data_IF_904642865202
#
_entry.id   IF_904642865202
#
_cell.length_a   1.000
_cell.length_b   1.000
_cell.length_c   1.000
_cell.angle_alpha   90.00
_cell.angle_beta   90.00
_cell.angle_gamma   90.00
#
_symmetry.space_group_name_H-M   'P 1'
#
loop_
_entity.id
_entity.type
_entity.pdbx_description
1 polymer ?
#
# COMPACT_ATOMS: atom_id res chain seq x y z
N UNK A 1 -7.81 1.32 61.90
CA UNK A 1 -8.74 0.55 61.80
C UNK A 1 -8.21 -0.12 61.23
N UNK A 2 -8.18 -2.07 61.25
CA UNK A 2 -6.95 -2.90 60.76
C UNK A 2 -7.54 -3.29 59.29
N UNK A 3 -7.27 -3.97 58.41
CA UNK A 3 -7.21 -4.98 57.86
C UNK A 3 -6.27 -5.82 57.09
N UNK A 4 -5.34 -6.57 57.37
CA UNK A 4 -4.09 -7.19 55.95
C UNK A 4 -4.32 -7.91 55.19
N UNK A 5 -4.53 -8.44 53.47
CA UNK A 5 -3.23 -9.20 53.36
C UNK A 5 -3.62 -11.04 53.39
N UNK A 6 -3.99 -11.74 52.34
CA UNK A 6 -2.86 -11.92 51.79
C UNK A 6 -2.52 -12.88 50.26
N UNK A 7 -1.33 -12.79 50.12
CA UNK A 7 -0.68 -13.08 48.71
C UNK A 7 -1.11 -15.27 47.89
N UNK A 8 -1.25 -14.77 46.52
CA UNK A 8 -1.28 -16.37 45.94
C UNK A 8 -0.59 -16.09 44.89
N UNK A 9 0.80 -16.92 45.27
CA UNK A 9 1.83 -17.58 43.90
C UNK A 9 2.05 -18.44 43.44
N UNK A 10 1.97 -18.69 41.84
CA UNK A 10 2.38 -19.75 41.18
C UNK A 10 2.86 -19.51 40.26
N UNK A 11 4.14 -20.60 39.95
CA UNK A 11 5.29 -20.80 39.00
C UNK A 11 5.32 -22.01 38.28
N UNK A 12 5.39 -22.04 37.25
CA UNK A 12 5.52 -23.01 36.55
C UNK A 12 5.35 -22.75 34.75
N UNK A 13 6.67 -22.88 33.76
CA UNK A 13 7.91 -23.94 33.90
C UNK A 13 7.70 -23.89 31.99
N UNK A 14 8.82 -23.80 31.38
CA UNK A 14 9.74 -24.49 30.22
C UNK A 14 9.18 -24.42 28.87
N UNK A 15 9.23 -24.32 27.33
CA UNK A 15 10.19 -25.04 26.50
C UNK A 15 10.58 -24.00 25.61
N UNK A 16 11.69 -24.36 25.44
CA UNK A 16 12.88 -23.88 24.12
C UNK A 16 12.31 -24.25 23.06
N UNK A 17 12.60 -24.45 22.32
CA UNK A 17 13.40 -24.26 20.36
C UNK A 17 14.49 -23.22 20.08
N UNK A 18 15.60 -23.47 19.98
CA UNK A 18 16.71 -22.70 19.05
C UNK A 18 16.53 -23.46 17.67
N UNK A 19 16.90 -22.79 16.84
CA UNK A 19 17.45 -23.11 15.18
C UNK A 19 18.26 -22.21 15.00
N UNK A 20 19.31 -21.87 14.69
CA UNK A 20 20.47 -20.89 13.59
C UNK A 20 20.37 -21.62 12.59
N UNK A 21 20.20 -21.07 11.42
CA UNK A 21 20.55 -21.52 10.06
C UNK A 21 21.31 -21.22 9.50
N UNK A 22 22.59 -21.57 9.97
CA UNK A 22 24.01 -20.84 9.08
C UNK A 22 24.14 -21.76 7.30
N UNK A 23 23.63 -21.15 6.97
CA UNK A 23 24.10 -21.36 5.31
C UNK A 23 25.38 -21.09 4.73
N UNK A 24 26.59 -21.63 4.78
CA UNK A 24 27.52 -21.61 4.24
C UNK A 24 27.61 -22.42 2.88
N UNK A 25 27.65 -21.77 1.74
CA UNK A 25 28.53 -21.80 0.63
C UNK A 25 29.77 -22.15 0.52
N UNK A 26 30.69 -23.49 1.05
CA UNK A 26 31.87 -24.01 0.53
C UNK A 26 31.75 -24.49 -1.03
N UNK A 27 32.23 -23.60 -1.62
CA UNK A 27 32.71 -23.85 -2.90
C UNK A 27 34.06 -23.46 -3.45
N UNK A 28 35.48 -24.10 -2.94
CA UNK A 28 36.71 -23.88 -3.46
C UNK A 28 37.15 -24.72 -4.18
N UNK A 29 37.16 -24.55 -5.83
CA UNK A 29 37.03 -25.28 -6.69
C UNK A 29 38.51 -23.95 -7.25
N UNK A 30 39.80 -25.19 -7.03
CA UNK A 30 41.28 -24.98 -7.12
C UNK A 30 41.52 -25.22 -8.86
N UNK A 31 42.45 -24.30 -9.14
CA UNK A 31 43.79 -24.31 -10.26
C UNK A 31 42.99 -24.84 -11.85
N UNK A 32 43.56 -23.36 -12.48
CA UNK A 32 43.47 -23.64 -14.09
C UNK A 32 43.71 -22.60 -14.99
N UNK A 33 45.28 -22.71 -14.98
CA UNK A 33 45.46 -21.47 -16.05
C UNK A 33 45.69 -21.74 -17.34
N UNK A 34 44.78 -21.46 -18.52
CA UNK A 34 45.19 -21.52 -19.78
C UNK A 34 44.67 -20.36 -20.74
N UNK A 35 45.53 -20.06 -21.35
CA UNK A 35 45.69 -19.27 -22.44
C UNK A 35 44.42 -19.62 -23.88
N UNK A 36 43.82 -18.64 -24.07
CA UNK A 36 43.75 -18.42 -25.48
C UNK A 36 42.23 -17.92 -25.39
N UNK A 37 42.03 -16.58 -26.48
CA UNK A 37 41.18 -16.00 -27.05
C UNK A 37 40.62 -16.60 -28.20
N UNK A 38 40.05 -16.29 -29.42
CA UNK A 38 39.02 -14.90 -28.93
C UNK A 38 37.05 -15.24 -29.08
N UNK A 39 36.83 -13.79 -28.82
CA UNK A 39 35.38 -13.31 -29.46
C UNK A 39 34.17 -13.90 -28.69
N UNK A 40 33.70 -13.19 -27.96
CA UNK A 40 32.20 -13.18 -27.32
C UNK A 40 31.20 -11.59 -27.60
N UNK A 41 30.76 -11.08 -28.27
CA UNK A 41 30.07 -10.28 -28.64
C UNK A 41 29.46 -9.82 -27.67
N UNK A 42 29.33 -8.27 -27.43
CA UNK A 42 28.82 -7.73 -26.13
C UNK A 42 27.22 -7.27 -27.03
N UNK A 43 26.82 -8.39 -25.99
CA UNK A 43 25.57 -8.02 -25.73
C UNK A 43 24.81 -6.90 -24.61
N UNK A 44 24.94 -5.75 -25.18
CA UNK A 44 24.66 -4.73 -24.63
C UNK A 44 23.24 -4.87 -23.48
N UNK A 45 23.09 -5.70 -22.37
CA UNK A 45 22.60 -5.75 -21.52
C UNK A 45 22.09 -4.50 -20.91
N UNK A 46 20.91 -3.74 -21.61
CA UNK A 46 20.05 -2.65 -21.09
C UNK A 46 20.06 -2.61 -19.87
N UNK A 47 20.18 -2.26 -18.35
CA UNK A 47 19.63 -2.32 -17.16
C UNK A 47 18.16 -2.44 -16.95
N UNK A 48 17.81 -4.03 -16.89
CA UNK A 48 16.52 -4.69 -16.65
C UNK A 48 16.38 -3.69 -15.42
N UNK A 49 14.91 -2.80 -14.76
CA UNK A 49 14.58 -2.11 -13.99
C UNK A 49 13.98 -3.17 -13.39
N UNK A 50 14.99 -3.34 -11.93
CA UNK A 50 14.32 -4.64 -11.00
C UNK A 50 12.97 -4.41 -10.58
N UNK A 51 11.87 -4.90 -10.87
CA UNK A 51 10.87 -4.27 -10.85
C UNK A 51 10.74 -5.10 -10.09
N UNK A 52 10.67 -5.02 -8.05
CA UNK A 52 10.80 -5.84 -6.99
C UNK A 52 9.46 -6.63 -7.50
N UNK A 53 9.90 -7.92 -7.52
CA UNK A 53 8.79 -9.17 -7.65
C UNK A 53 7.11 -9.03 -7.15
N UNK A 54 6.27 -8.77 -8.20
CA UNK A 54 5.16 -8.98 -7.99
C UNK A 54 4.08 -9.66 -6.88
N UNK A 55 3.86 -8.97 -5.81
CA UNK A 55 3.37 -10.02 -4.71
C UNK A 55 1.88 -10.19 -5.29
N UNK A 56 1.64 -12.01 -5.22
CA UNK A 56 0.75 -12.80 -6.14
C UNK A 56 -0.64 -11.67 -5.86
N UNK A 57 -1.01 -10.79 -6.83
CA UNK A 57 -2.28 -10.61 -6.82
C UNK A 57 -3.28 -11.37 -7.18
N UNK A 58 -4.30 -11.55 -6.74
CA UNK A 58 -5.59 -12.31 -6.45
C UNK A 58 -5.91 -12.20 -7.92
N UNK A 59 -5.69 -11.18 -8.85
CA UNK A 59 -6.03 -11.13 -9.91
C UNK A 59 -5.59 -10.04 -10.62
N UNK A 60 -5.29 -9.66 -12.11
CA UNK A 60 -5.24 -8.35 -12.72
C UNK A 60 -6.45 -7.63 -13.59
N UNK A 61 -6.25 -6.24 -12.83
CA UNK A 61 -7.22 -5.23 -13.25
C UNK A 61 -6.98 -4.21 -13.82
N UNK A 62 -7.48 -3.91 -15.00
CA UNK A 62 -7.03 -2.57 -15.77
C UNK A 62 -7.78 -1.18 -15.56
N UNK A 63 -7.21 -0.45 -14.75
CA UNK A 63 -7.62 0.88 -14.74
C UNK A 63 -7.79 1.78 -15.17
N UNK A 64 -7.41 2.01 -16.51
CA UNK A 64 -6.51 2.97 -16.98
C UNK A 64 -7.94 3.81 -17.69
N UNK A 65 -9.02 3.42 -18.15
CA UNK A 65 -10.33 3.94 -18.38
C UNK A 65 -11.44 4.09 -17.80
N UNK A 66 -10.98 3.38 -16.07
CA UNK A 66 -11.77 3.35 -15.35
C UNK A 66 -12.16 4.66 -14.85
N UNK A 67 -13.39 5.29 -14.93
CA UNK A 67 -13.80 6.43 -14.26
C UNK A 67 -14.06 6.68 -12.60
N UNK A 68 -12.89 6.95 -11.90
CA UNK A 68 -13.06 7.02 -9.69
C UNK A 68 -14.42 7.51 -9.17
N UNK A 69 -15.08 8.25 -10.41
CA UNK A 69 -16.18 8.49 -9.06
C UNK A 69 -17.35 7.24 -8.91
N UNK A 70 -17.01 6.32 -10.10
CA UNK A 70 -17.73 5.28 -10.08
C UNK A 70 -17.45 3.78 -9.26
N UNK A 71 -15.79 4.21 -8.45
CA UNK A 71 -15.73 3.29 -7.79
C UNK A 71 -16.20 3.38 -5.79
N UNK A 72 -17.29 4.48 -5.68
CA UNK A 72 -17.86 4.64 -4.32
C UNK A 72 -19.45 4.68 -5.21
N UNK A 73 -20.21 3.29 -4.95
CA UNK A 73 -21.47 3.76 -4.58
C UNK A 73 -21.89 4.84 -3.60
N UNK A 74 -23.45 5.34 -3.63
CA UNK A 74 -23.75 6.41 -3.06
C UNK A 74 -24.19 5.67 -1.40
N UNK A 75 -24.45 4.81 -1.15
CA UNK A 75 -24.70 3.61 -0.11
C UNK A 75 -23.38 3.83 0.54
N UNK A 76 -22.37 3.55 0.27
CA UNK A 76 -20.60 3.49 0.64
C UNK A 76 -20.28 5.30 1.12
N UNK A 77 -20.46 5.86 0.23
CA UNK A 77 -19.71 7.16 0.16
C UNK A 77 -21.15 7.73 1.63
N UNK A 78 -22.31 7.72 1.44
CA UNK A 78 -23.24 8.17 3.01
C UNK A 78 -22.36 7.38 4.06
N UNK A 79 -21.95 5.80 4.49
CA UNK A 79 -21.71 5.00 5.10
C UNK A 79 -20.10 6.05 5.22
N UNK A 80 -19.50 6.18 4.86
CA UNK A 80 -17.78 6.84 5.18
C UNK A 80 -18.41 8.17 5.36
N UNK A 81 -19.31 9.01 5.65
CA UNK A 81 -19.90 10.32 6.15
C UNK A 81 -19.75 11.11 4.94
N UNK A 82 -19.73 10.72 3.59
CA UNK A 82 -19.64 11.80 2.47
C UNK A 82 -20.80 11.94 2.00
N UNK A 83 -21.76 13.12 1.68
CA UNK A 83 -22.71 13.24 1.25
C UNK A 83 -23.33 14.35 0.05
N UNK A 84 -21.97 14.97 0.03
CA UNK A 84 -22.00 15.55 -0.93
C UNK A 84 -22.14 14.87 -3.02
N UNK A 85 -22.20 15.71 -3.97
CA UNK A 85 -22.11 15.15 -5.05
C UNK A 85 -20.49 14.48 -5.56
N UNK A 86 -20.63 13.42 -5.88
CA UNK A 86 -19.14 13.18 -6.30
C UNK A 86 -18.02 14.56 -7.13
N UNK A 87 -16.72 14.65 -7.20
CA UNK A 87 -16.12 15.71 -8.02
C UNK A 87 -15.38 15.57 -8.46
N UNK A 88 -15.00 15.32 -10.34
CA UNK A 88 -13.82 14.69 -10.98
C UNK A 88 -12.73 15.92 -10.91
N UNK A 89 -11.53 15.41 -10.92
CA UNK A 89 -10.20 16.09 -10.80
C UNK A 89 -9.64 15.29 -11.15
N UNK A 90 -8.02 15.67 -11.50
CA UNK A 90 -6.66 15.22 -12.17
C UNK A 90 -5.27 15.74 -11.07
N UNK A 91 -4.33 14.81 -10.90
CA UNK A 91 -3.31 15.44 -10.14
C UNK A 91 -2.96 15.76 -11.22
N UNK A 92 -2.44 17.15 -10.60
CA UNK A 92 -1.65 18.21 -11.71
C UNK A 92 0.02 17.99 -11.57
N UNK A 93 0.21 18.10 -12.66
CA UNK A 93 1.34 17.05 -13.37
C UNK A 93 1.66 15.29 -13.82
N UNK A 94 0.36 15.32 -13.69
CA UNK A 94 0.27 13.24 -13.94
C UNK A 94 -1.01 13.55 -14.87
N UNK A 95 -1.56 12.77 -15.51
CA UNK A 95 -2.41 11.64 -16.48
C UNK A 95 -3.33 10.63 -15.37
N UNK A 96 -3.19 11.60 -13.90
CA UNK A 96 -4.17 10.43 -12.97
C UNK A 96 -5.34 11.23 -12.57
N UNK A 97 -6.74 10.55 -12.73
CA UNK A 97 -8.17 11.17 -12.61
C UNK A 97 -8.05 10.42 -11.50
N UNK A 98 -8.77 11.26 -10.74
CA UNK A 98 -9.62 11.57 -8.94
C UNK A 98 -10.84 12.18 -9.10
N UNK A 99 -11.21 11.60 -8.03
CA UNK A 99 -12.89 11.96 -7.50
C UNK A 99 -12.82 12.03 -6.31
N UNK A 100 -13.39 13.35 -5.53
CA UNK A 100 -13.82 13.85 -4.28
C UNK A 100 -14.51 13.10 -3.63
N UNK A 101 -15.02 13.04 -2.51
CA UNK A 101 -16.75 12.82 -1.90
C UNK A 101 -16.65 13.78 -0.48
N UNK A 102 -17.28 14.93 -0.40
CA UNK A 102 -17.16 15.69 0.62
C UNK A 102 -18.37 15.37 1.14
N UNK A 103 -18.13 15.64 2.73
CA UNK A 103 -18.85 16.11 3.47
C UNK A 103 -19.48 17.21 3.22
N UNK A 104 -20.62 17.70 4.11
CA UNK A 104 -21.58 19.05 3.57
C UNK A 104 -21.03 19.92 4.56
N UNK A 105 -20.16 19.65 5.82
CA UNK A 105 -19.65 20.97 6.48
C UNK A 105 -18.08 20.85 6.07
N UNK A 106 -17.78 20.35 5.10
CA UNK A 106 -16.42 20.50 4.90
C UNK A 106 -14.89 20.04 5.61
N UNK A 107 -15.54 19.49 6.57
CA UNK A 107 -14.08 19.28 7.28
C UNK A 107 -13.67 17.82 6.83
N UNK A 108 -14.37 17.37 5.77
CA UNK A 108 -14.04 15.60 5.94
C UNK A 108 -13.98 15.24 4.61
N UNK A 109 -13.27 15.11 3.85
CA UNK A 109 -13.11 14.02 2.41
C UNK A 109 -12.88 12.88 2.78
N UNK A 110 -13.20 11.88 1.73
CA UNK A 110 -12.82 11.03 0.93
C UNK A 110 -12.49 11.15 -0.41
N UNK A 111 -11.56 10.45 -0.80
CA UNK A 111 -10.68 10.26 -2.55
C UNK A 111 -10.58 9.34 -3.18
N UNK A 112 -10.29 9.00 -4.41
CA UNK A 112 -10.07 8.23 -5.02
C UNK A 112 -9.42 8.36 -6.42
N UNK A 113 -8.79 7.46 -6.27
CA UNK A 113 -7.41 7.87 -7.57
C UNK A 113 -6.72 7.09 -8.49
N UNK A 114 -7.65 7.08 -9.69
CA UNK A 114 -6.73 5.71 -10.69
C UNK A 114 -5.19 6.31 -11.38
N UNK A 115 -4.22 5.42 -11.04
CA UNK A 115 -3.16 5.46 -11.58
C UNK A 115 -2.96 4.39 -12.22
N UNK A 116 -2.63 4.93 -13.97
CA UNK A 116 -2.69 3.75 -14.89
C UNK A 116 -1.20 3.79 -15.47
N UNK A 117 -0.62 4.71 -14.85
CA UNK A 117 1.42 5.16 -15.60
C UNK A 117 2.01 4.21 -14.78
N UNK A 118 1.74 4.17 -13.03
CA UNK A 118 2.50 4.53 -12.46
C UNK A 118 1.78 3.08 -11.61
N UNK A 119 3.42 2.21 -11.09
CA UNK A 119 2.85 0.83 -10.11
C UNK A 119 3.09 1.32 -8.31
N UNK A 120 3.04 0.49 -7.43
CA UNK A 120 3.21 0.73 -5.91
C UNK A 120 4.78 1.30 -5.78
N UNK A 121 5.44 0.97 -6.98
CA UNK A 121 6.77 1.31 -6.22
C UNK A 121 7.01 3.04 -6.81
N UNK A 122 5.98 3.24 -6.74
CA UNK A 122 6.02 5.29 -6.58
C UNK A 122 6.00 5.85 -5.28
N UNK A 123 5.34 4.68 -4.75
CA UNK A 123 5.04 5.01 -2.97
C UNK A 123 6.14 4.18 -2.14
N UNK A 124 6.70 3.03 -2.54
CA UNK A 124 7.48 3.01 -1.96
C UNK A 124 9.27 3.22 -2.65
N UNK A 125 9.86 3.79 -3.39
CA UNK A 125 10.50 4.71 -3.70
C UNK A 125 11.26 4.83 -2.56
N UNK A 126 12.75 5.27 -3.04
CA UNK A 126 13.96 5.62 -1.90
C UNK A 126 14.04 6.86 -0.98
N UNK A 127 12.99 7.84 -1.41
CA UNK A 127 12.55 9.16 -0.77
C UNK A 127 11.20 8.69 -0.17
N UNK A 128 10.37 7.66 -0.12
CA UNK A 128 9.13 7.56 0.86
C UNK A 128 8.80 6.31 1.25
N UNK A 129 9.86 5.81 0.92
CA UNK A 129 10.38 3.56 1.62
C UNK A 129 9.96 3.80 3.00
N UNK A 130 10.48 5.12 3.93
CA UNK A 130 10.43 5.07 5.50
C UNK A 130 8.85 5.27 5.82
N UNK A 131 7.88 5.64 5.25
CA UNK A 131 6.47 6.81 5.09
C UNK A 131 5.39 5.72 4.81
N UNK A 132 5.74 4.69 3.70
CA UNK A 132 5.12 3.68 3.75
C UNK A 132 5.04 2.00 3.80
N UNK A 133 3.86 2.06 4.94
CA UNK A 133 3.68 0.43 5.59
C UNK A 133 3.25 -0.38 4.53
N UNK A 134 3.77 -1.61 4.30
CA UNK A 134 3.48 -2.76 3.46
C UNK A 134 1.77 -2.99 4.17
N UNK A 135 1.02 -3.60 3.32
CA UNK A 135 -0.30 -4.23 4.13
C UNK A 135 -1.04 -4.57 2.70
N UNK A 136 -2.30 -5.18 2.85
CA UNK A 136 -2.68 -5.76 1.59
C UNK A 136 -5.10 -5.60 1.50
N UNK A 137 -5.27 -5.18 0.67
CA UNK A 137 -6.40 -5.06 0.53
C UNK A 137 -7.00 -6.07 -0.23
N UNK A 138 -7.71 -6.83 0.09
CA UNK A 138 -8.32 -8.21 -0.83
C UNK A 138 -8.18 -8.96 -0.96
N UNK A 139 -6.29 -8.93 -0.46
CA UNK A 139 -5.39 -9.70 -0.99
C UNK A 139 -4.54 -9.44 -1.91
N UNK A 140 -4.97 -7.85 -2.37
CA UNK A 140 -3.65 -7.06 -3.42
C UNK A 140 -3.02 -6.65 -2.50
N UNK A 141 -1.52 -6.52 -2.73
CA UNK A 141 -0.62 -5.83 -2.41
C UNK A 141 -1.48 -4.10 -2.20
N UNK A 142 -0.82 -3.72 -0.87
CA UNK A 142 -0.51 -2.48 -0.69
C UNK A 142 0.10 -1.79 0.39
N UNK A 143 0.27 -0.30 0.05
CA UNK A 143 0.76 0.30 1.13
C UNK A 143 0.01 1.45 1.31
N UNK A 144 -0.03 1.45 3.12
CA UNK A 144 -0.58 2.56 3.52
C UNK A 144 0.75 4.12 3.49
N UNK A 145 0.05 4.88 3.63
CA UNK A 145 0.98 6.22 3.55
C UNK A 145 0.07 6.91 4.85
N UNK A 146 0.87 7.83 5.41
CA UNK A 146 0.35 8.86 6.72
C UNK A 146 1.21 10.10 6.19
N UNK A 147 0.20 10.93 5.99
CA UNK A 147 0.42 12.62 5.30
C UNK A 147 -0.32 13.05 6.52
N UNK A 148 0.97 13.53 7.94
CA UNK A 148 0.73 14.17 8.98
C UNK A 148 0.19 16.10 8.21
N UNK A 149 0.02 16.74 8.91
CA UNK A 149 -0.06 18.26 9.37
C UNK A 149 -1.21 18.87 8.84
N UNK A 150 -1.40 20.32 8.06
CA UNK A 150 -2.49 20.96 8.75
C UNK A 150 -3.62 20.38 7.75
N UNK A 151 -3.34 19.51 6.72
CA UNK A 151 -4.42 19.21 5.88
C UNK A 151 -4.15 17.54 6.08
N UNK A 152 -4.05 16.42 7.67
CA UNK A 152 -3.66 15.23 7.55
C UNK A 152 -4.67 14.14 6.79
N UNK A 153 -4.14 13.29 5.76
CA UNK A 153 -4.32 12.05 5.30
C UNK A 153 -3.68 11.05 5.13
N UNK A 154 -4.37 9.98 4.99
CA UNK A 154 -4.13 8.80 5.25
C UNK A 154 -4.65 8.06 3.98
N UNK A 155 -3.53 7.15 3.18
CA UNK A 155 -3.94 6.97 1.86
C UNK A 155 -3.54 5.53 1.67
N UNK A 156 -3.80 4.69 1.25
CA UNK A 156 -3.52 3.08 0.56
C UNK A 156 -3.77 3.14 -0.76
N UNK A 157 -2.63 3.01 -1.40
CA UNK A 157 -2.24 2.04 -2.59
C UNK A 157 -2.03 1.09 -3.08
N UNK A 158 -3.32 0.71 -4.00
CA UNK A 158 -3.72 -0.83 -4.16
C UNK A 158 -2.83 -1.05 -5.66
N UNK A 159 -1.77 -1.96 -5.56
CA UNK A 159 -1.42 -2.96 -6.91
C UNK A 159 -2.08 -3.56 -7.88
N UNK A 160 -2.83 -3.08 -8.34
CA UNK A 160 -4.17 -3.76 -9.35
C UNK A 160 -3.21 -4.45 -10.59
N UNK A 161 -2.16 -3.81 -11.11
CA UNK A 161 -1.78 -4.52 -12.55
C UNK A 161 -0.46 -3.72 -12.30
N UNK A 162 0.25 -4.26 -13.38
CA UNK A 162 1.85 -3.93 -13.55
C UNK A 162 1.97 -2.85 -14.41
N UNK A 163 2.13 -1.56 -13.71
CA UNK A 163 2.29 0.05 -14.32
C UNK A 163 1.33 0.53 -13.65
N UNK A 164 0.37 -0.13 -12.36
CA UNK A 164 -1.22 0.28 -12.45
C UNK A 164 -1.65 0.67 -11.12
N UNK A 165 -2.04 0.93 -10.54
CA UNK A 165 -2.61 0.97 -8.74
C UNK A 165 -3.88 2.10 -8.98
N UNK A 166 -5.10 1.63 -7.84
CA UNK A 166 -6.04 2.54 -7.15
C UNK A 166 -5.56 2.85 -6.20
N UNK A 167 -5.80 4.22 -5.54
CA UNK A 167 -5.43 4.81 -4.13
C UNK A 167 -7.12 5.16 -3.52
N UNK A 168 -7.41 5.17 -2.56
CA UNK A 168 -8.13 5.84 -1.85
C UNK A 168 -7.30 6.16 -0.49
N UNK A 169 -8.03 7.26 -0.31
CA UNK A 169 -7.57 8.33 0.70
C UNK A 169 -8.42 8.99 1.75
N UNK A 170 -8.64 9.55 2.76
CA UNK A 170 -9.11 9.85 3.79
C UNK A 170 -8.32 11.04 4.31
N UNK A 171 -8.48 12.48 4.22
CA UNK A 171 -8.52 13.65 4.38
C UNK A 171 -9.40 14.54 5.30
N UNK A 172 -8.73 15.45 6.34
CA UNK A 172 -9.73 16.45 6.92
C UNK A 172 -9.09 18.11 6.90
N UNK A 173 -9.69 18.36 6.99
CA UNK A 173 -9.74 19.80 7.06
C UNK A 173 -10.21 20.87 8.08
N UNK A 174 -10.90 19.47 9.20
CA UNK A 174 -10.83 19.80 10.54
C UNK A 174 -9.52 19.40 11.26
N UNK A 175 -9.69 19.43 13.04
CA UNK A 175 -8.60 18.97 13.51
C UNK A 175 -8.87 17.05 13.93
N UNK A 176 -9.19 16.25 13.03
CA UNK A 176 -9.15 15.13 12.88
C UNK A 176 -7.62 14.44 13.54
N UNK A 177 -7.16 13.71 14.35
CA UNK A 177 -6.29 12.67 14.05
C UNK A 177 -5.67 12.21 13.01
N UNK A 178 -4.73 12.00 12.91
CA UNK A 178 -4.20 11.27 11.69
C UNK A 178 -4.54 9.47 11.63
N UNK A 179 -4.27 8.74 13.42
CA UNK A 179 -5.17 7.37 13.56
C UNK A 179 -6.31 7.23 12.81
N UNK A 180 -7.33 7.86 13.22
CA UNK A 180 -8.43 8.37 13.03
C UNK A 180 -8.90 8.16 11.65
N UNK A 181 -8.14 8.90 10.80
CA UNK A 181 -8.10 8.64 9.03
C UNK A 181 -7.83 7.15 8.68
N UNK A 182 -6.48 6.79 9.33
CA UNK A 182 -6.03 5.40 8.63
C UNK A 182 -6.43 4.87 9.38
N UNK A 183 -8.13 4.40 10.60
CA UNK A 183 -8.64 3.29 10.39
C UNK A 183 -9.59 3.24 9.83
N UNK A 184 -10.20 4.67 9.10
CA UNK A 184 -11.29 4.31 8.10
C UNK A 184 -10.63 4.64 6.42
N UNK A 185 -9.66 4.52 6.11
CA UNK A 185 -8.76 4.32 4.91
C UNK A 185 -9.07 2.82 4.69
N UNK A 186 -8.51 1.52 5.33
CA UNK A 186 -8.65 0.77 4.57
C UNK A 186 -10.55 0.18 4.57
N UNK A 187 -11.14 0.07 5.53
CA UNK A 187 -13.08 0.04 4.78
C UNK A 187 -13.00 1.04 3.08
N UNK A 188 -12.51 2.45 2.81
CA UNK A 188 -13.10 2.62 1.83
C UNK A 188 -11.99 2.19 0.43
N UNK A 189 -10.91 1.84 0.97
CA UNK A 189 -9.73 0.95 -0.23
C UNK A 189 -10.35 -0.24 -0.12
N UNK A 190 -10.94 -0.89 0.66
CA UNK A 190 -11.66 -2.39 0.84
C UNK A 190 -13.10 -2.42 -0.32
N UNK A 191 -13.96 -1.49 -0.16
CA UNK A 191 -14.83 -1.16 -0.62
C UNK A 191 -14.59 -0.71 -2.71
N UNK A 192 -13.46 0.12 -2.27
CA UNK A 192 -13.38 0.79 -4.33
C UNK A 192 -12.44 -0.78 -4.72
N UNK A 193 -11.55 -1.52 -4.23
CA UNK A 193 -11.08 -2.68 -5.19
C UNK A 193 -12.49 -3.94 -5.15
N UNK A 194 -13.49 -3.72 -3.90
CA UNK A 194 -14.61 -4.67 -4.07
C UNK A 194 -15.52 -4.11 -5.19
N UNK A 195 -15.70 -2.85 -5.85
CA UNK A 195 -16.34 -2.62 -6.99
C UNK A 195 -15.72 -2.69 -8.10
N UNK A 196 -14.36 -2.66 -8.16
CA UNK A 196 -13.13 -2.51 -9.31
C UNK A 196 -13.45 -4.15 -9.53
N UNK A 197 -13.26 -4.86 -8.88
CA UNK A 197 -13.74 -6.34 -9.28
C UNK A 197 -14.92 -6.77 -9.77
N UNK A 198 -15.93 -6.15 -9.78
CA UNK A 198 -17.26 -6.31 -9.86
C UNK A 198 -17.54 -5.36 -11.31
N UNK A 199 -16.64 -5.12 -11.88
CA UNK A 199 -16.46 -4.26 -13.05
C UNK A 199 -16.01 -5.20 -14.45
#
# INVERSE_FOLDING_TARGET
MRRAVPILAAVLVLTACSQPTTGSPSGSDTGGSQTGGPQATTTSGKPGSTTAEPAKRPKTINVREVDPCTLLTEAQRTQFGTDQPPQKGKVPGFDWATCHFNRADGEYLVGTTVIGTEGIGFYTGSAQADQAEKTEVAGFPAVLIKEPGKLPKCTIAVDVSDGQMVDANVSSFGNAPIEELCRLVPQVAGAVVANLMAK
#
